data_IF_051291068281
#
_entry.id   IF_051291068281
#
_cell.length_a   1.000
_cell.length_b   1.000
_cell.length_c   1.000
_cell.angle_alpha   90.00
_cell.angle_beta   90.00
_cell.angle_gamma   90.00
#
_symmetry.space_group_name_H-M   'P 1'
#
loop_
_entity.id
_entity.type
_entity.pdbx_description
1 polymer ?
#
# COMPACT_ATOMS: atom_id res chain seq x y z
N UNK A 1 8.33 13.03 -10.27
CA UNK A 1 7.80 14.44 -9.74
C UNK A 1 10.09 14.85 -9.85
N UNK A 2 10.34 15.53 -10.07
CA UNK A 2 11.54 16.28 -9.87
C UNK A 2 12.12 17.34 -9.06
N UNK A 3 13.32 16.56 -7.72
CA UNK A 3 13.59 17.90 -7.10
C UNK A 3 13.91 19.04 -7.73
N UNK A 4 13.11 19.63 -6.63
CA UNK A 4 13.00 21.32 -6.71
C UNK A 4 11.20 21.89 -8.00
N UNK A 5 10.94 20.81 -8.23
CA UNK A 5 9.65 20.90 -8.51
C UNK A 5 8.76 21.90 -7.40
N UNK A 6 7.68 22.52 -7.84
CA UNK A 6 6.64 23.16 -7.21
C UNK A 6 6.11 22.21 -6.09
N UNK A 7 5.63 21.35 -6.68
CA UNK A 7 4.95 20.32 -5.91
C UNK A 7 6.08 19.22 -4.94
N UNK A 8 7.44 19.04 -5.42
CA UNK A 8 8.36 18.06 -4.74
C UNK A 8 8.25 19.47 -3.20
N UNK A 9 8.40 20.71 -3.88
CA UNK A 9 8.11 21.50 -2.27
C UNK A 9 7.82 21.86 -1.68
N UNK A 10 6.35 21.33 -1.70
CA UNK A 10 5.31 21.59 -1.02
C UNK A 10 5.34 20.66 -0.47
N UNK A 11 5.86 18.77 -0.66
CA UNK A 11 6.00 17.61 0.16
C UNK A 11 7.02 17.82 1.31
N UNK A 12 8.20 18.58 0.48
CA UNK A 12 9.45 18.80 1.53
C UNK A 12 8.73 19.87 2.89
N UNK A 13 7.74 20.99 2.42
CA UNK A 13 6.86 21.91 3.70
C UNK A 13 6.33 20.62 4.66
N UNK A 14 5.60 19.78 3.59
CA UNK A 14 4.67 18.83 4.49
C UNK A 14 5.02 17.47 5.81
N UNK A 15 6.13 16.77 5.39
CA UNK A 15 7.40 16.29 5.26
C UNK A 15 7.90 17.71 6.89
N UNK A 16 8.26 18.36 6.72
CA UNK A 16 8.58 19.33 8.01
C UNK A 16 7.93 19.16 8.98
N UNK A 17 6.17 19.55 8.75
CA UNK A 17 5.36 19.56 9.14
C UNK A 17 5.17 18.46 10.13
N UNK A 18 5.22 17.14 9.27
CA UNK A 18 5.06 15.89 10.17
C UNK A 18 5.73 16.40 11.52
N UNK A 19 7.24 15.78 10.63
CA UNK A 19 8.47 15.83 11.64
C UNK A 19 8.23 16.36 13.47
N UNK A 20 7.71 17.76 13.32
CA UNK A 20 7.44 18.95 13.99
C UNK A 20 6.43 18.37 14.77
N UNK A 21 5.40 17.28 14.19
CA UNK A 21 4.34 17.19 15.13
C UNK A 21 4.17 16.56 16.02
N UNK A 22 5.53 15.40 16.34
CA UNK A 22 5.62 14.46 17.43
C UNK A 22 4.85 13.34 17.03
N UNK A 23 4.07 13.05 15.82
CA UNK A 23 2.65 12.21 15.64
C UNK A 23 3.68 10.57 15.34
N UNK A 24 4.80 10.95 14.33
CA UNK A 24 5.75 9.97 14.16
C UNK A 24 6.89 9.32 14.44
N UNK A 25 6.90 8.20 14.73
CA UNK A 25 8.40 7.62 14.98
C UNK A 25 9.86 8.43 13.67
N UNK A 26 9.15 8.22 12.67
CA UNK A 26 9.84 8.60 11.16
C UNK A 26 9.17 9.09 10.17
N UNK A 27 9.47 9.79 9.83
CA UNK A 27 8.86 10.52 8.45
C UNK A 27 10.07 10.55 7.23
N UNK A 28 10.35 9.99 6.17
CA UNK A 28 11.16 9.75 5.40
C UNK A 28 10.86 10.54 3.97
N UNK A 29 11.11 11.26 3.56
CA UNK A 29 10.58 11.62 2.02
C UNK A 29 11.85 10.83 0.96
N UNK A 30 11.32 10.78 -0.15
CA UNK A 30 12.20 10.02 -1.61
C UNK A 30 12.35 10.86 -2.35
N UNK A 31 13.60 10.91 -2.59
CA UNK A 31 14.13 12.20 -3.36
C UNK A 31 14.39 11.81 -4.73
N UNK A 32 14.08 10.54 -5.12
CA UNK A 32 13.34 10.16 -5.93
C UNK A 32 11.77 10.21 -6.70
N UNK A 33 11.27 10.06 -6.30
CA UNK A 33 10.05 9.55 -6.71
C UNK A 33 8.97 10.95 -5.33
N UNK A 34 9.73 11.85 -4.92
CA UNK A 34 9.06 12.73 -4.12
C UNK A 34 7.80 12.42 -3.26
N UNK A 35 7.65 10.90 -3.02
CA UNK A 35 6.96 10.58 -2.14
C UNK A 35 7.12 10.29 -0.47
N UNK A 36 6.75 10.08 0.04
CA UNK A 36 7.02 9.36 1.63
C UNK A 36 6.96 8.75 2.17
N UNK A 37 7.29 8.44 2.93
CA UNK A 37 6.99 7.31 4.44
C UNK A 37 6.92 7.58 5.48
N UNK A 38 5.52 7.82 6.14
CA UNK A 38 5.32 8.30 7.59
C UNK A 38 5.21 6.70 9.07
N UNK A 39 5.92 7.03 9.54
CA UNK A 39 5.36 5.33 10.60
C UNK A 39 4.86 6.30 11.67
N UNK A 40 3.51 6.01 12.16
CA UNK A 40 3.35 6.38 13.30
C UNK A 40 3.81 5.79 14.59
N UNK A 41 4.07 6.44 15.77
CA UNK A 41 4.54 6.33 16.68
C UNK A 41 3.77 4.71 17.44
N UNK A 42 4.29 3.59 17.51
CA UNK A 42 3.73 2.49 17.95
C UNK A 42 5.09 1.40 19.26
N UNK A 43 3.96 0.69 19.82
CA UNK A 43 4.86 -0.46 20.34
C UNK A 43 5.65 -1.61 19.50
N UNK A 44 4.77 -1.69 18.75
CA UNK A 44 4.90 -2.55 17.79
C UNK A 44 5.70 -2.17 16.57
N UNK A 45 6.80 -3.29 15.98
CA UNK A 45 7.54 -2.58 14.90
C UNK A 45 6.55 -3.13 13.78
N UNK A 46 6.43 -2.70 12.83
CA UNK A 46 6.18 -2.79 10.97
C UNK A 46 6.75 -4.54 10.55
N UNK A 47 6.63 -4.84 9.97
CA UNK A 47 7.41 -5.84 9.42
C UNK A 47 7.98 -5.41 8.11
N UNK A 48 9.55 -6.33 8.24
CA UNK A 48 10.28 -5.68 7.05
C UNK A 48 9.76 -4.92 5.66
N UNK A 49 8.98 -5.69 5.02
CA UNK A 49 8.27 -5.83 4.08
C UNK A 49 6.59 -4.79 4.03
N UNK A 50 6.63 -4.82 4.91
CA UNK A 50 5.47 -3.46 5.12
C UNK A 50 6.76 -1.97 4.58
N UNK A 51 7.73 -2.27 5.08
CA UNK A 51 8.41 -0.71 4.72
C UNK A 51 8.95 -0.53 3.93
N UNK A 52 9.54 -1.74 3.15
CA UNK A 52 10.27 -1.59 1.61
C UNK A 52 8.98 -2.18 0.52
N UNK A 53 7.66 -2.06 1.11
CA UNK A 53 6.86 -1.64 -0.27
C UNK A 53 6.29 -0.39 -0.03
N UNK A 54 6.16 0.19 1.33
CA UNK A 54 5.95 2.02 1.45
C UNK A 54 7.00 2.74 0.87
N UNK A 55 7.87 2.44 0.89
CA UNK A 55 9.68 3.02 0.10
C UNK A 55 9.53 2.54 -1.25
N UNK A 56 8.82 1.72 -2.30
CA UNK A 56 8.46 1.54 -2.72
C UNK A 56 7.70 2.36 -3.55
N UNK A 57 6.49 2.42 -2.72
CA UNK A 57 5.48 3.33 -3.13
C UNK A 57 6.28 5.05 -3.35
N UNK A 58 6.70 5.52 -2.23
CA UNK A 58 7.05 6.62 -1.83
C UNK A 58 7.89 6.85 -3.18
N UNK A 59 9.32 6.39 -3.64
CA UNK A 59 9.84 5.99 -5.16
C UNK A 59 9.00 6.55 -6.30
N UNK A 60 7.87 6.34 -6.07
CA UNK A 60 6.88 6.37 -7.26
C UNK A 60 5.71 7.37 -7.18
N UNK A 61 6.18 8.29 -6.13
CA UNK A 61 5.09 9.88 -5.59
C UNK A 61 4.47 9.44 -4.89
N UNK A 62 4.23 8.07 -4.24
CA UNK A 62 2.81 7.95 -3.39
C UNK A 62 2.89 8.34 -2.00
N UNK A 63 1.72 8.82 -1.15
CA UNK A 63 2.06 9.35 0.18
C UNK A 63 1.85 7.96 1.26
N UNK A 64 2.63 7.50 2.26
CA UNK A 64 2.44 6.64 2.38
C UNK A 64 1.99 6.75 4.08
N UNK A 65 1.89 6.66 4.93
CA UNK A 65 1.76 6.35 6.35
C UNK A 65 0.79 5.16 6.80
N UNK A 66 1.79 4.51 7.60
CA UNK A 66 1.86 3.46 8.52
C UNK A 66 1.39 3.65 9.74
N UNK A 67 0.05 3.01 10.05
CA UNK A 67 -1.02 3.41 11.13
C UNK A 67 -0.40 2.76 12.34
N UNK A 68 -0.13 2.98 13.75
CA UNK A 68 -0.26 2.04 15.06
C UNK A 68 -0.89 0.63 14.93
N UNK A 69 -0.51 -0.04 15.05
CA UNK A 69 -1.52 -0.94 14.90
C UNK A 69 -1.79 -1.57 16.46
N UNK A 70 -2.58 -1.32 17.15
CA UNK A 70 -3.29 -1.15 18.29
C UNK A 70 -3.48 -2.74 18.71
N UNK A 71 -3.27 -3.29 18.68
CA UNK A 71 -3.77 -4.98 19.00
C UNK A 71 -5.23 -5.58 19.19
N UNK A 72 -6.29 -5.26 19.19
CA UNK A 72 -7.19 -5.57 19.20
C UNK A 72 -8.33 -5.10 18.43
N UNK A 73 -8.15 -4.27 17.44
CA UNK A 73 -9.08 -3.75 16.73
C UNK A 73 -8.57 -3.85 14.96
N UNK A 74 -9.71 -4.13 14.20
CA UNK A 74 -9.48 -4.55 13.07
C UNK A 74 -9.12 -3.20 12.37
N UNK A 75 -8.01 -2.29 12.25
CA UNK A 75 -7.20 -1.18 11.90
C UNK A 75 -6.80 -1.91 10.46
N UNK A 76 -6.44 -0.85 9.55
CA UNK A 76 -6.23 -1.24 7.93
C UNK A 76 -4.38 -0.72 8.48
N UNK A 77 -3.73 -1.14 7.78
CA UNK A 77 -2.02 -1.35 7.85
C UNK A 77 -1.93 0.28 7.59
N UNK A 78 -2.58 0.93 6.92
CA UNK A 78 -2.32 2.55 7.01
C UNK A 78 -3.20 3.09 5.94
N UNK A 79 -2.32 4.97 5.36
CA UNK A 79 -2.93 5.60 4.41
C UNK A 79 -1.90 5.77 3.48
N UNK A 80 -2.81 5.71 2.17
CA UNK A 80 -1.68 5.86 0.61
C UNK A 80 -2.67 6.97 0.09
N UNK A 81 -2.10 7.82 0.17
CA UNK A 81 -2.94 9.74 -0.11
C UNK A 81 -3.77 9.62 1.46
N UNK A 82 -5.17 9.66 1.35
CA UNK A 82 -6.02 9.56 2.61
C UNK A 82 -7.23 8.10 1.88
N UNK A 83 -6.72 7.44 1.59
CA UNK A 83 -7.43 6.13 1.34
C UNK A 83 -6.73 5.37 2.52
N UNK A 84 -7.91 4.23 2.98
CA UNK A 84 -7.32 3.20 4.08
C UNK A 84 -6.73 2.23 2.91
N UNK A 85 -5.71 1.57 3.34
CA UNK A 85 -5.31 0.20 2.61
C UNK A 85 -4.51 -0.97 3.59
N UNK A 86 -4.86 -2.37 3.03
CA UNK A 86 -4.42 -3.50 4.10
C UNK A 86 -3.71 -3.77 3.01
N UNK A 87 -2.14 -4.01 3.18
CA UNK A 87 -1.10 -4.86 2.63
C UNK A 87 -1.07 -6.77 3.00
N UNK A 88 -0.89 -7.15 1.88
CA UNK A 88 -0.44 -9.01 1.97
C UNK A 88 0.61 -8.72 1.45
N UNK A 89 1.72 -9.50 1.71
CA UNK A 89 2.87 -10.42 0.66
C UNK A 89 2.54 -11.42 1.01
N UNK A 90 2.07 -12.41 -0.05
CA UNK A 90 1.84 -13.77 0.10
C UNK A 90 3.63 -14.14 -0.41
N UNK A 91 3.69 -15.36 0.10
CA UNK A 91 4.99 -16.10 0.15
C UNK A 91 4.96 -17.76 -0.46
N UNK A 92 3.66 -18.06 -0.77
CA UNK A 92 3.37 -19.44 -1.22
C UNK A 92 1.96 -19.67 -2.59
N UNK A 93 1.59 -17.94 -2.01
CA UNK A 93 -0.18 -18.36 -2.70
C UNK A 93 0.03 -18.58 -4.94
N UNK A 94 -0.37 -19.09 -5.75
CA UNK A 94 -0.29 -18.87 -7.08
C UNK A 94 -1.69 -19.18 -7.19
N UNK A 95 -1.43 -18.91 -8.84
CA UNK A 95 -2.75 -18.91 -9.73
C UNK A 95 -3.74 -17.40 -9.63
N UNK A 96 -4.99 -17.70 -10.28
CA UNK A 96 -6.00 -16.30 -10.12
C UNK A 96 -6.38 -16.68 -8.24
N UNK A 97 -6.88 -18.02 -8.03
CA UNK A 97 -7.40 -18.15 -6.97
C UNK A 97 -6.53 -17.89 -5.79
N UNK A 98 -5.04 -17.79 -5.55
CA UNK A 98 -4.03 -17.21 -4.85
C UNK A 98 -4.26 -15.80 -4.90
N UNK A 99 -4.47 -15.06 -6.05
CA UNK A 99 -4.83 -14.07 -5.82
C UNK A 99 -6.28 -13.51 -5.06
N UNK A 100 -7.12 -13.86 -5.54
CA UNK A 100 -8.40 -13.77 -5.30
C UNK A 100 -8.68 -13.45 -3.42
N UNK A 101 -7.42 -14.45 -3.13
CA UNK A 101 -7.53 -15.09 -1.79
C UNK A 101 -6.98 -13.90 -0.91
N UNK A 102 -6.14 -13.53 -1.64
CA UNK A 102 -5.72 -12.00 -0.82
C UNK A 102 -6.48 -10.90 -0.98
N UNK A 103 -7.54 -10.49 -1.75
CA UNK A 103 -8.35 -9.76 -1.75
C UNK A 103 -9.37 -9.81 -1.14
N UNK A 104 -9.92 -11.44 -0.28
CA UNK A 104 -10.70 -11.70 0.21
C UNK A 104 -10.28 -11.09 1.53
N UNK A 105 -8.84 -11.37 1.74
CA UNK A 105 -8.28 -10.83 3.15
C UNK A 105 -8.10 -9.62 3.36
N UNK A 106 -8.40 -8.39 2.41
CA UNK A 106 -8.37 -7.61 2.44
C UNK A 106 -9.59 -7.10 2.66
N UNK A 107 -10.76 -7.44 1.88
CA UNK A 107 -12.04 -6.90 2.32
C UNK A 107 -12.47 -7.08 3.81
N UNK A 108 -12.09 -8.29 4.52
CA UNK A 108 -12.49 -7.85 6.21
C UNK A 108 -12.10 -7.14 6.92
N UNK A 109 -10.84 -5.85 6.39
CA UNK A 109 -10.78 -5.05 6.86
C UNK A 109 -11.49 -3.75 6.43
N UNK A 110 -12.48 -3.92 5.54
CA UNK A 110 -13.00 -2.76 5.08
C UNK A 110 -12.34 -1.52 4.22
N UNK A 111 -11.24 -2.10 3.74
CA UNK A 111 -10.40 -0.64 3.30
C UNK A 111 -10.69 0.07 1.51
N UNK A 112 -10.27 0.72 1.33
CA UNK A 112 -10.19 1.17 0.02
C UNK A 112 -9.24 0.90 -0.72
N UNK A 113 -8.45 0.40 -0.08
CA UNK A 113 -6.88 -0.58 -1.10
C UNK A 113 -6.94 -1.45 -0.83
N UNK A 114 -7.03 -2.20 -1.54
CA UNK A 114 -5.98 -3.69 -1.36
C UNK A 114 -4.74 -3.89 -2.20
N UNK A 115 -3.93 -3.69 -1.14
CA UNK A 115 -2.27 -3.55 -1.68
C UNK A 115 -1.49 -4.91 -2.03
N UNK A 116 -1.71 -5.76 -2.87
CA UNK A 116 -0.61 -6.92 -3.09
C UNK A 116 0.74 -6.62 -3.24
N UNK A 117 1.77 -6.85 -1.92
CA UNK A 117 3.00 -6.62 -2.63
C UNK A 117 3.22 -8.01 -2.90
N UNK A 118 3.36 -8.27 -4.07
CA UNK A 118 3.79 -9.43 -4.83
C UNK A 118 5.46 -9.66 -4.94
N UNK A 119 6.41 -9.61 -3.82
CA UNK A 119 7.92 -9.35 -3.41
C UNK A 119 8.29 -10.65 -4.01
N UNK A 120 7.84 -11.75 -4.09
CA UNK A 120 8.78 -13.24 -4.55
C UNK A 120 8.11 -13.74 -6.06
N UNK A 121 7.19 -12.70 -7.00
CA UNK A 121 6.66 -12.77 -8.21
C UNK A 121 5.80 -13.78 -8.10
N UNK A 122 5.04 -14.34 -7.42
CA UNK A 122 4.20 -15.40 -7.39
C UNK A 122 2.92 -15.54 -8.79
N UNK A 123 2.70 -14.27 -8.66
CA UNK A 123 1.60 -13.88 -10.12
C UNK A 123 2.44 -13.55 -11.42
N UNK A 124 1.67 -14.12 -12.52
CA UNK A 124 1.09 -14.11 -13.32
C UNK A 124 -0.15 -12.25 -14.13
N UNK A 125 0.48 -11.65 -15.35
CA UNK A 125 -0.78 -10.60 -15.18
C UNK A 125 -2.01 -11.63 -15.70
N UNK A 126 -1.83 -12.43 -15.55
CA UNK A 126 -3.35 -13.70 -16.02
C UNK A 126 -3.76 -14.21 -14.71
N UNK A 127 -2.98 -14.40 -14.25
CA UNK A 127 -3.49 -14.44 -12.60
C UNK A 127 -3.81 -13.29 -11.87
N UNK A 128 -3.67 -12.40 -11.95
CA UNK A 128 -3.81 -11.49 -11.47
C UNK A 128 -5.35 -10.47 -11.95
N UNK A 129 -5.65 -10.67 -13.65
CA UNK A 129 -7.19 -10.88 -13.97
C UNK A 129 -7.74 -11.58 -13.65
N UNK A 130 -7.49 -12.77 -13.46
CA UNK A 130 -8.46 -13.79 -13.67
C UNK A 130 -8.66 -13.74 -11.84
N UNK A 131 -8.11 -13.66 -11.14
CA UNK A 131 -8.24 -13.66 -9.34
C UNK A 131 -9.30 -12.41 -9.11
N UNK A 132 -8.93 -11.35 -10.01
CA UNK A 132 -9.69 -9.72 -9.87
C UNK A 132 -11.32 -10.47 -10.33
N UNK A 133 -11.37 -11.15 -11.57
CA UNK A 133 -12.49 -11.52 -12.29
C UNK A 133 -13.60 -12.69 -11.01
N UNK A 134 -12.36 -13.48 -10.82
CA UNK A 134 -13.34 -14.49 -9.36
C UNK A 134 -13.52 -13.66 -8.38
N UNK A 135 -13.07 -12.52 -7.64
CA UNK A 135 -12.98 -11.61 -6.46
C UNK A 135 -14.73 -11.61 -7.04
N UNK A 136 -14.68 -10.49 -8.02
CA UNK A 136 -16.08 -9.92 -8.22
C UNK A 136 -17.40 -10.71 -8.36
N UNK A 137 -16.85 -12.06 -8.95
CA UNK A 137 -18.13 -13.15 -8.66
C UNK A 137 -18.47 -13.32 -7.88
N UNK A 138 -17.61 -13.39 -6.78
CA UNK A 138 -18.31 -14.44 -5.14
C UNK A 138 -18.49 -13.28 -4.65
N UNK A 139 -17.83 -11.52 -4.63
CA UNK A 139 -18.36 -10.62 -3.70
C UNK A 139 -18.97 -9.87 -4.01
N UNK A 140 -19.80 -8.95 -3.57
CA UNK A 140 -20.67 -7.55 -4.05
C UNK A 140 -19.93 -6.88 -3.59
N UNK A 141 -18.46 -6.99 -2.58
CA UNK A 141 -17.91 -5.32 -1.63
C UNK A 141 -16.50 -5.34 -3.57
N UNK A 142 -16.64 -4.53 -3.51
CA UNK A 142 -15.56 -3.19 -4.49
C UNK A 142 -14.40 -2.56 -3.38
N UNK A 143 -13.41 -2.58 -4.05
CA UNK A 143 -12.32 -1.75 -3.35
C UNK A 143 -12.25 -0.44 -4.55
N UNK A 144 -11.83 0.80 -4.25
CA UNK A 144 -11.34 1.76 -4.95
C UNK A 144 -10.18 1.47 -5.75
N UNK A 145 -9.35 0.67 -5.46
CA UNK A 145 -8.82 0.52 -6.19
C UNK A 145 -7.85 -1.04 -5.68
N UNK A 146 -7.33 -1.80 -6.83
CA UNK A 146 -6.05 -2.68 -6.38
C UNK A 146 -4.85 -2.44 -7.12
N UNK A 147 -3.87 -2.21 -5.95
CA UNK A 147 -2.96 -2.23 -6.45
C UNK A 147 -1.98 -3.83 -5.99
N UNK A 148 -1.38 -3.46 -6.71
CA UNK A 148 -0.76 -4.85 -7.09
C UNK A 148 1.45 -4.08 -7.52
N UNK A 149 2.15 -4.16 -6.14
CA UNK A 149 3.40 -3.67 -6.35
C UNK A 149 4.65 -4.88 -6.81
N UNK A 150 4.72 -5.15 -7.59
CA UNK A 150 6.00 -6.09 -7.96
C UNK A 150 7.45 -6.15 -7.12
N UNK A 151 8.14 -6.71 -7.72
CA UNK A 151 9.57 -7.16 -6.85
C UNK A 151 10.44 -5.95 -7.12
N UNK A 152 10.40 -5.43 -8.49
CA UNK A 152 10.85 -4.14 -8.91
C UNK A 152 10.53 -2.94 -8.41
N UNK A 153 9.55 -2.82 -7.86
CA UNK A 153 8.85 -1.44 -7.44
C UNK A 153 8.07 -0.75 -8.32
N UNK A 154 7.56 -1.80 -9.21
CA UNK A 154 6.79 -1.36 -10.19
C UNK A 154 5.27 -1.35 -9.92
N UNK A 155 4.25 -0.43 -9.94
CA UNK A 155 3.00 -0.18 -9.16
C UNK A 155 2.39 -0.36 -10.67
N UNK A 156 0.74 -1.47 -10.37
CA UNK A 156 0.07 -1.49 -11.44
C UNK A 156 -1.50 -1.57 -10.24
N UNK A 157 -2.43 -0.42 -11.37
CA UNK A 157 -3.21 -0.25 -10.34
C UNK A 157 -4.61 -1.06 -11.12
N UNK A 158 -5.64 -1.52 -10.51
CA UNK A 158 -6.46 -1.75 -10.74
C UNK A 158 -8.07 -0.84 -10.24
N UNK A 159 -8.66 -0.36 -10.91
CA UNK A 159 -9.91 0.18 -10.56
C UNK A 159 -11.38 -0.53 -10.67
N UNK A 160 -12.07 -0.17 -9.89
CA UNK A 160 -13.53 -1.18 -10.23
C UNK A 160 -13.94 -0.50 -11.41
N UNK A 161 -14.69 -1.10 -12.72
CA UNK A 161 -15.18 -0.98 -13.89
C UNK A 161 -16.69 -1.08 -13.52
N UNK A 162 -17.47 0.31 -13.50
CA UNK A 162 -19.07 0.34 -13.40
C UNK A 162 -19.28 -0.45 -13.96
#
# INVERSE_FOLDING_TARGET
MTNGSREYSRRQKEVGEMRASGKYSSVEMSEKGGGYVAIEKSKYLHKPEEIEAARHLANKGYKVILKDEAGHVKTPDGYIFSYTFEQSTPVSAKGENGFKNRLQHARDKAVDIALVYDKYDLFTKEDVKGGLKLYERYNRHRFKMVMVLSSRGNVHIHKHNK
#
